data_IF_052571082874
#
_entry.id   IF_052571082874
#
_cell.length_a   1.000
_cell.length_b   1.000
_cell.length_c   1.000
_cell.angle_alpha   90.00
_cell.angle_beta   90.00
_cell.angle_gamma   90.00
#
_symmetry.space_group_name_H-M   'P 1'
#
loop_
_entity.id
_entity.type
_entity.pdbx_description
1 polymer ?
#
# COMPACT_ATOMS: atom_id res chain seq x y z
N UNK A 1 13.72 -2.72 -3.02
CA UNK A 1 12.41 -2.75 -2.34
C UNK A 1 11.50 -4.42 -2.80
N UNK A 2 10.91 -5.20 -2.09
CA UNK A 2 10.62 -6.28 -2.37
C UNK A 2 9.50 -5.86 -3.81
N UNK A 3 9.14 -7.28 -4.88
CA UNK A 3 8.16 -6.80 -5.44
C UNK A 3 7.09 -6.86 -5.30
N UNK A 4 6.65 -7.34 -4.13
CA UNK A 4 5.53 -7.20 -3.69
C UNK A 4 5.23 -5.90 -2.52
N UNK A 5 5.88 -5.38 -2.65
CA UNK A 5 6.11 -3.84 -1.89
C UNK A 5 5.78 -2.89 -2.75
N UNK A 6 6.32 -2.90 -4.10
CA UNK A 6 5.46 -2.03 -5.25
C UNK A 6 4.14 -2.39 -5.47
N UNK A 7 4.08 -4.01 -6.00
CA UNK A 7 2.43 -4.11 -5.87
C UNK A 7 1.41 -3.19 -5.05
N UNK A 8 1.87 -3.70 -3.92
CA UNK A 8 0.49 -2.88 -2.81
C UNK A 8 0.62 -1.46 -2.94
N UNK A 9 2.39 -0.84 -3.20
CA UNK A 9 1.68 0.55 -3.54
C UNK A 9 1.04 0.87 -4.70
N UNK A 10 1.55 0.64 -5.88
CA UNK A 10 0.80 0.90 -7.24
C UNK A 10 -0.96 0.28 -6.70
N UNK A 11 -1.54 -1.00 -5.85
CA UNK A 11 -3.02 -0.81 -5.60
C UNK A 11 -3.44 0.16 -4.60
N UNK A 12 -2.37 0.91 -3.78
CA UNK A 12 -2.74 1.77 -2.74
C UNK A 12 -2.90 3.40 -3.94
N UNK A 13 -1.91 2.99 -4.73
CA UNK A 13 -2.38 4.07 -5.73
C UNK A 13 -3.35 4.71 -6.67
N UNK A 14 -3.77 3.12 -7.49
CA UNK A 14 -5.17 3.01 -7.61
C UNK A 14 -6.30 3.33 -7.01
N UNK A 15 -6.39 2.94 -5.55
CA UNK A 15 -7.42 3.31 -4.77
C UNK A 15 -7.26 4.80 -4.32
N UNK A 16 -6.46 5.15 -4.32
CA UNK A 16 -6.51 7.01 -3.87
C UNK A 16 -6.82 7.53 -5.37
N UNK A 17 -6.63 7.30 -6.09
CA UNK A 17 -7.27 7.66 -7.75
C UNK A 17 -8.83 7.86 -7.98
N UNK A 18 -8.65 6.23 -7.51
CA UNK A 18 -10.43 6.42 -7.62
C UNK A 18 -11.12 6.85 -6.63
N UNK A 19 -10.70 6.56 -5.21
CA UNK A 19 -11.45 7.86 -4.07
C UNK A 19 -11.29 9.02 -4.94
N UNK A 20 -10.58 9.74 -5.56
CA UNK A 20 -10.67 10.71 -6.12
C UNK A 20 -11.42 11.59 -7.03
N UNK A 21 -11.22 10.83 -8.43
CA UNK A 21 -11.97 10.53 -9.06
C UNK A 21 -14.05 10.18 -8.72
N UNK A 22 -14.31 11.08 -8.12
CA UNK A 22 -15.70 11.40 -8.08
C UNK A 22 -16.19 11.13 -9.58
N UNK A 23 -17.60 10.83 -9.72
CA UNK A 23 -19.16 10.71 -8.70
C UNK A 23 -19.10 9.57 -7.66
N UNK A 24 -18.98 8.98 -6.40
CA UNK A 24 -19.54 8.06 -5.97
C UNK A 24 -21.01 7.90 -5.74
N UNK A 25 -21.82 7.76 -6.83
CA UNK A 25 -23.27 7.80 -6.67
C UNK A 25 -24.25 7.13 -5.21
N UNK A 26 -23.32 5.87 -4.59
CA UNK A 26 -23.05 5.43 -3.77
C UNK A 26 -22.29 5.44 -2.73
N UNK A 27 -22.75 5.48 -1.80
CA UNK A 27 -21.80 5.22 -0.28
C UNK A 27 -21.31 4.35 0.26
N UNK A 28 -21.76 2.62 -0.44
CA UNK A 28 -21.18 1.57 -0.18
C UNK A 28 -19.93 1.01 -0.76
N UNK A 29 -19.95 1.85 -2.35
CA UNK A 29 -18.43 1.48 -3.40
C UNK A 29 -17.45 2.08 -2.74
N UNK A 30 -17.88 3.79 -2.32
CA UNK A 30 -16.46 4.39 -1.76
C UNK A 30 -16.22 4.03 -0.64
N UNK A 31 -17.14 3.55 0.40
CA UNK A 31 -16.39 2.94 1.88
C UNK A 31 -15.61 1.19 1.31
N UNK A 32 -16.08 0.71 0.75
CA UNK A 32 -15.45 -0.81 0.18
C UNK A 32 -13.74 -0.41 -0.71
N UNK A 33 -13.91 0.72 -1.07
CA UNK A 33 -12.50 1.74 -1.72
C UNK A 33 -11.84 2.27 -0.68
N UNK A 34 -12.10 2.47 0.38
CA UNK A 34 -11.23 3.33 2.01
C UNK A 34 -10.62 2.04 2.08
N UNK A 35 -11.69 0.72 2.48
CA UNK A 35 -11.21 0.01 3.24
C UNK A 35 -10.30 -0.92 2.39
N UNK A 36 -9.96 -0.91 1.00
CA UNK A 36 -9.26 -1.89 0.21
C UNK A 36 -7.95 -0.67 0.01
N UNK A 37 -8.12 0.58 0.43
CA UNK A 37 -7.21 1.65 0.32
C UNK A 37 -5.98 1.40 1.65
N UNK A 38 -7.05 1.03 3.00
CA UNK A 38 -6.34 1.03 3.91
C UNK A 38 -5.45 -0.41 4.33
N UNK A 39 -6.12 -1.32 4.07
CA UNK A 39 -5.71 -2.98 3.65
C UNK A 39 -4.63 -3.03 2.75
N UNK A 40 -4.71 -2.13 1.60
CA UNK A 40 -3.42 -2.09 0.89
C UNK A 40 -1.98 -1.26 1.31
N UNK A 41 -2.70 -0.36 2.22
CA UNK A 41 -1.50 0.14 2.55
C UNK A 41 -0.84 -0.13 3.81
N UNK A 42 -1.21 -1.00 4.74
CA UNK A 42 -1.01 -2.11 5.59
C UNK A 42 -0.23 -2.93 5.23
N UNK A 43 -0.60 -3.68 4.05
CA UNK A 43 0.30 -4.74 3.60
C UNK A 43 1.24 -4.16 2.51
N UNK A 44 1.49 -2.84 2.35
CA UNK A 44 2.40 -2.41 2.08
C UNK A 44 3.57 -2.42 2.74
N UNK A 45 3.40 -1.64 4.22
CA UNK A 45 4.57 -1.49 5.15
C UNK A 45 4.28 -2.94 6.00
N UNK A 46 3.67 -3.87 5.75
CA UNK A 46 4.66 -5.18 6.39
C UNK A 46 5.46 -5.44 5.40
N UNK A 47 5.17 -4.89 3.64
CA UNK A 47 6.30 -5.83 2.83
C UNK A 47 7.82 -5.03 2.66
N UNK A 48 7.27 -3.99 2.75
CA UNK A 48 8.59 -2.91 3.86
C UNK A 48 9.62 -3.73 4.64
N UNK A 49 8.55 -4.14 5.65
CA UNK A 49 9.72 -4.26 6.71
C UNK A 49 10.10 -5.85 6.32
N UNK A 50 9.21 -6.24 5.99
CA UNK A 50 10.09 -7.79 5.29
C UNK A 50 11.31 -7.74 4.22
N UNK A 51 11.32 -6.50 3.74
CA UNK A 51 12.17 -5.94 3.10
C UNK A 51 13.32 -5.82 3.46
N UNK A 52 13.17 -4.79 4.03
CA UNK A 52 14.31 -4.49 5.21
C UNK A 52 14.71 -5.83 5.96
N UNK A 53 15.41 -6.53 4.96
CA UNK A 53 16.71 -7.43 5.60
C UNK A 53 17.46 -6.14 6.11
N UNK A 54 17.70 -6.17 7.63
CA UNK A 54 18.70 -5.19 8.43
C UNK A 54 19.62 -5.52 8.10
N UNK A 55 20.69 -5.32 7.23
CA UNK A 55 21.90 -5.13 6.37
C UNK A 55 22.37 -4.47 7.68
N UNK A 56 23.03 -5.21 8.76
CA UNK A 56 23.89 -5.05 9.79
C UNK A 56 24.92 -5.44 8.40
N UNK A 57 25.68 -3.64 8.27
CA UNK A 57 26.83 -3.14 7.48
C UNK A 57 27.74 -3.77 8.72
N UNK A 58 28.80 -4.85 7.99
CA UNK A 58 29.72 -5.41 9.09
C UNK A 58 31.11 -4.78 8.91
N UNK A 59 30.98 -3.39 7.99
CA UNK A 59 31.93 -2.38 7.67
C UNK A 59 31.91 -1.13 8.94
N UNK A 60 31.02 -0.94 9.99
CA UNK A 60 30.89 -0.28 11.06
C UNK A 60 30.74 -1.40 12.64
N UNK A 61 31.18 -2.87 12.33
CA UNK A 61 31.70 -3.97 13.69
C UNK A 61 33.22 -4.11 12.86
#
# INVERSE_FOLDING_TARGET
MSKSAVLFLILSLVFTLTLWLEPWQAAWPAAAVKVALATSAVLFVAALMVGKRVKFDPVLR
#
